data_IF_399575778789
#
_entry.id   IF_399575778789
#
_cell.length_a   1.000
_cell.length_b   1.000
_cell.length_c   1.000
_cell.angle_alpha   90.00
_cell.angle_beta   90.00
_cell.angle_gamma   90.00
#
_symmetry.space_group_name_H-M   'P 1'
#
loop_
_entity.id
_entity.type
_entity.pdbx_description
1 polymer ?
#
# COMPACT_ATOMS: atom_id res chain seq x y z
N UNK A 1 5.08 -0.50 -25.25
CA UNK A 1 4.85 -0.74 -23.27
C UNK A 1 6.49 -0.49 -22.54
N UNK A 2 6.28 0.61 -21.70
CA UNK A 2 7.47 1.37 -21.14
C UNK A 2 7.96 0.47 -19.49
N UNK A 3 8.01 -0.91 -20.08
CA UNK A 3 8.89 -2.08 -18.78
C UNK A 3 8.12 -2.38 -17.64
N UNK A 4 6.92 -1.61 -17.53
CA UNK A 4 6.05 -1.65 -16.21
C UNK A 4 5.37 -3.15 -16.39
N UNK A 5 5.47 -4.09 -15.43
CA UNK A 5 4.40 -5.25 -15.52
C UNK A 5 3.43 -4.79 -14.98
N UNK A 6 2.14 -5.74 -15.48
CA UNK A 6 0.99 -5.54 -14.59
C UNK A 6 0.79 -6.47 -13.76
N UNK A 7 0.64 -6.26 -12.18
CA UNK A 7 0.52 -6.50 -10.95
C UNK A 7 -0.12 -7.96 -10.89
N UNK A 8 -1.37 -8.08 -11.94
CA UNK A 8 -1.42 -8.94 -11.55
C UNK A 8 -0.74 -10.28 -12.41
N UNK A 9 0.11 -9.92 -13.17
CA UNK A 9 1.11 -11.11 -14.14
C UNK A 9 1.95 -10.93 -13.08
N UNK A 10 2.30 -10.91 -12.16
CA UNK A 10 3.39 -11.22 -11.18
C UNK A 10 3.43 -12.64 -10.88
N UNK A 11 4.63 -12.84 -10.17
CA UNK A 11 4.58 -14.28 -10.25
C UNK A 11 4.33 -14.62 -8.53
N UNK A 12 4.15 -13.72 -7.64
CA UNK A 12 3.23 -13.35 -6.12
C UNK A 12 2.30 -13.21 -6.10
N UNK A 13 1.64 -12.80 -7.42
CA UNK A 13 -0.02 -12.29 -7.47
C UNK A 13 -1.26 -12.93 -6.62
N UNK A 14 -0.77 -14.24 -6.67
CA UNK A 14 -1.77 -15.39 -6.14
C UNK A 14 -2.09 -15.09 -4.82
N UNK A 15 -1.24 -14.36 -4.08
CA UNK A 15 -1.36 -14.06 -2.20
C UNK A 15 -2.34 -12.82 -2.12
N UNK A 16 -2.48 -12.10 -3.29
CA UNK A 16 -3.09 -10.64 -3.03
C UNK A 16 -4.42 -10.61 -4.32
N UNK A 17 -4.82 -11.18 -5.16
CA UNK A 17 -5.71 -11.31 -6.35
C UNK A 17 -5.86 -13.01 -6.44
N UNK A 18 -7.41 -13.12 -6.53
CA UNK A 18 -8.01 -14.15 -7.61
C UNK A 18 -8.16 -13.73 -8.82
N UNK A 19 -7.66 -15.11 -10.20
CA UNK A 19 -8.01 -15.08 -11.43
C UNK A 19 -8.50 -16.16 -12.01
N UNK A 20 -9.77 -16.01 -12.18
CA UNK A 20 -11.16 -17.20 -12.70
C UNK A 20 -10.61 -16.97 -14.01
N UNK A 21 -9.68 -17.69 -14.32
CA UNK A 21 -9.77 -18.50 -15.63
C UNK A 21 -10.72 -18.85 -16.79
N UNK A 22 -11.22 -19.56 -15.62
CA UNK A 22 -12.34 -20.35 -16.42
C UNK A 22 -13.50 -19.84 -16.78
N UNK A 23 -13.90 -18.55 -16.54
CA UNK A 23 -14.92 -17.73 -16.92
C UNK A 23 -14.73 -16.56 -18.25
N UNK A 24 -13.26 -16.58 -18.32
CA UNK A 24 -12.08 -15.59 -19.49
C UNK A 24 -12.49 -15.84 -21.05
N UNK A 25 -12.50 -15.38 -21.62
CA UNK A 25 -12.57 -15.60 -23.17
C UNK A 25 -10.92 -16.31 -23.45
N UNK A 26 -10.89 -16.86 -24.30
CA UNK A 26 -9.41 -17.64 -24.49
C UNK A 26 -8.60 -16.65 -24.89
N UNK A 27 -8.62 -15.75 -25.91
CA UNK A 27 -7.56 -14.49 -26.24
C UNK A 27 -7.24 -13.71 -24.45
N UNK A 28 -8.18 -13.49 -23.42
CA UNK A 28 -7.88 -12.54 -22.11
C UNK A 28 -7.48 -13.81 -21.26
N UNK A 29 -7.22 -15.36 -21.39
CA UNK A 29 -7.37 -15.92 -20.21
C UNK A 29 -5.23 -15.63 -20.67
N UNK A 30 -4.58 -15.42 -21.90
CA UNK A 30 -3.28 -15.62 -22.23
C UNK A 30 -2.75 -14.22 -21.52
N UNK A 31 -3.17 -13.10 -21.31
CA UNK A 31 -2.81 -11.68 -20.97
C UNK A 31 -2.85 -11.86 -19.25
N UNK A 32 -3.45 -12.80 -18.39
CA UNK A 32 -3.52 -13.40 -16.96
C UNK A 32 -2.69 -14.21 -16.60
N UNK A 33 -1.56 -14.52 -17.57
CA UNK A 33 -0.95 -15.60 -17.01
C UNK A 33 0.37 -14.59 -16.43
N UNK A 34 0.80 -15.89 -15.40
CA UNK A 34 2.29 -14.76 -14.25
C UNK A 34 3.30 -15.09 -15.07
N UNK A 35 3.92 -14.41 -14.72
CA UNK A 35 5.30 -14.56 -15.33
C UNK A 35 6.22 -15.36 -14.69
N UNK A 36 7.19 -16.40 -14.62
CA UNK A 36 8.48 -16.71 -14.22
C UNK A 36 9.00 -15.86 -13.25
N UNK A 37 9.39 -16.36 -12.31
CA UNK A 37 10.34 -15.51 -10.91
C UNK A 37 11.41 -15.22 -11.52
N UNK A 38 12.41 -15.83 -12.60
CA UNK A 38 13.43 -15.46 -13.08
C UNK A 38 13.24 -14.62 -14.63
N UNK A 39 12.06 -14.51 -15.14
CA UNK A 39 11.70 -13.55 -16.10
C UNK A 39 11.49 -12.46 -15.70
N UNK A 40 11.15 -12.32 -14.54
CA UNK A 40 10.64 -10.38 -14.22
C UNK A 40 11.25 -10.49 -12.78
N UNK A 41 12.00 -8.93 -12.86
CA UNK A 41 12.52 -8.43 -11.50
C UNK A 41 11.46 -7.56 -10.41
N UNK A 42 11.22 -7.89 -9.61
CA UNK A 42 10.33 -6.54 -8.41
C UNK A 42 10.84 -5.62 -7.87
N UNK A 43 12.35 -5.45 -7.89
CA UNK A 43 12.57 -4.44 -7.72
C UNK A 43 12.29 -4.19 -6.04
N UNK A 44 12.18 -4.99 -5.34
CA UNK A 44 11.92 -5.11 -3.77
C UNK A 44 10.63 -4.07 -3.86
N UNK A 45 9.53 -4.50 -4.71
CA UNK A 45 8.47 -3.75 -4.64
C UNK A 45 7.45 -4.87 -4.14
N UNK A 46 6.34 -4.54 -3.08
CA UNK A 46 4.95 -5.00 -2.75
C UNK A 46 3.99 -5.08 -3.80
N UNK A 47 2.95 -5.66 -3.71
CA UNK A 47 1.84 -5.89 -4.63
C UNK A 47 1.35 -4.70 -4.43
N UNK A 48 0.99 -3.78 -5.78
CA UNK A 48 0.62 -2.12 -5.63
C UNK A 48 -0.87 -2.31 -6.24
N UNK A 49 -1.92 -2.26 -5.19
CA UNK A 49 -3.10 -2.28 -5.78
C UNK A 49 -3.81 -0.76 -6.06
N UNK A 50 -2.72 0.31 -6.46
CA UNK A 50 -2.46 1.53 -7.25
C UNK A 50 -2.33 1.79 -8.24
N UNK A 51 -1.26 0.73 -8.54
CA UNK A 51 -0.50 0.50 -9.74
C UNK A 51 -1.31 1.12 -11.28
N UNK A 52 -0.75 1.87 -11.95
CA UNK A 52 -1.55 2.26 -13.11
C UNK A 52 -1.57 1.17 -14.11
N UNK A 53 -0.19 0.41 -14.19
CA UNK A 53 -0.51 -0.74 -14.61
C UNK A 53 -1.56 -2.00 -14.15
N UNK A 54 -1.94 -2.00 -13.13
CA UNK A 54 -3.10 -3.08 -12.88
C UNK A 54 -4.24 -2.55 -13.83
N UNK A 55 -4.74 -4.11 -14.33
CA UNK A 55 -6.01 -4.35 -14.81
C UNK A 55 -6.76 -4.07 -14.59
N UNK A 56 -8.17 -3.04 -14.87
CA UNK A 56 -9.47 -2.67 -14.59
C UNK A 56 -9.80 -4.07 -13.89
N UNK A 57 -10.85 -3.97 -12.96
CA UNK A 57 -11.53 -5.32 -12.50
C UNK A 57 -12.67 -5.65 -13.71
N UNK A 58 -12.16 -6.90 -14.55
CA UNK A 58 -12.20 -7.57 -15.69
C UNK A 58 -13.34 -8.34 -15.13
N UNK A 59 -14.54 -7.92 -15.79
CA UNK A 59 -15.75 -8.24 -15.66
C UNK A 59 -16.68 -8.94 -16.69
N UNK A 60 -17.48 -10.46 -16.81
CA UNK A 60 -17.91 -10.90 -17.68
C UNK A 60 -19.47 -11.14 -17.87
N UNK A 61 -20.33 -10.29 -17.31
CA UNK A 61 -21.03 -10.34 -17.20
C UNK A 61 -21.33 -9.70 -15.79
N UNK A 62 -22.11 -10.36 -14.67
CA UNK A 62 -22.19 -10.32 -13.59
C UNK A 62 -21.04 -11.45 -12.51
N UNK A 63 -19.78 -11.97 -13.55
CA UNK A 63 -19.01 -12.62 -12.54
C UNK A 63 -17.47 -11.57 -12.82
N UNK A 64 -16.82 -11.36 -11.58
CA UNK A 64 -15.44 -11.11 -11.91
C UNK A 64 -14.35 -11.94 -11.94
N UNK A 65 -13.40 -12.07 -13.57
CA UNK A 65 -12.28 -12.66 -13.41
C UNK A 65 -11.56 -12.43 -13.10
N UNK A 66 -11.56 -10.96 -12.24
CA UNK A 66 -10.10 -10.78 -11.49
C UNK A 66 -10.92 -10.02 -10.43
N UNK A 67 -10.47 -10.83 -9.12
CA UNK A 67 -10.76 -10.23 -7.89
C UNK A 67 -9.73 -9.90 -6.85
N UNK A 68 -9.79 -8.83 -6.41
CA UNK A 68 -8.75 -8.99 -4.80
C UNK A 68 -9.32 -9.56 -3.72
N UNK A 69 -8.31 -10.68 -2.89
CA UNK A 69 -8.94 -10.89 -1.78
C UNK A 69 -8.99 -10.41 -0.92
N UNK A 70 -9.04 -8.85 -0.59
CA UNK A 70 -9.64 -8.12 -0.22
C UNK A 70 -10.80 -7.52 -0.64
N UNK A 71 -11.94 -7.47 -0.45
CA UNK A 71 -13.10 -6.90 -0.65
C UNK A 71 -12.92 -5.81 -0.36
N UNK A 72 -12.75 -4.80 0.11
CA UNK A 72 -12.49 -3.30 0.43
C UNK A 72 -11.88 -2.65 -0.74
N UNK A 73 -10.85 -3.47 -1.08
CA UNK A 73 -9.77 -2.60 -1.68
C UNK A 73 -10.46 -2.16 -3.43
N UNK A 74 -11.70 -3.09 -4.28
CA UNK A 74 -12.01 -3.35 -5.00
C UNK A 74 -12.55 -1.71 -5.65
N UNK A 75 -13.15 -0.81 -4.78
CA UNK A 75 -13.44 0.52 -4.61
C UNK A 75 -11.69 1.14 -5.05
N UNK A 76 -10.84 1.01 -4.82
CA UNK A 76 -9.30 1.73 -5.05
C UNK A 76 -9.01 1.54 -6.57
N UNK A 77 -9.29 0.20 -6.89
CA UNK A 77 -8.69 -0.22 -7.98
C UNK A 77 -9.54 0.44 -9.45
N UNK A 78 -10.55 1.12 -9.07
CA UNK A 78 -11.16 1.97 -10.10
C UNK A 78 -10.85 3.32 -10.75
N UNK A 79 -10.33 3.95 -9.63
CA UNK A 79 -9.83 5.41 -9.67
C UNK A 79 -8.28 5.70 -9.80
N UNK A 80 -8.09 5.36 -10.84
CA UNK A 80 -6.57 5.19 -11.05
C UNK A 80 -5.91 6.63 -11.97
N UNK A 81 -5.63 7.62 -11.08
CA UNK A 81 -4.78 8.92 -12.66
C UNK A 81 -3.60 8.96 -12.56
N UNK A 82 -3.09 8.65 -11.46
CA UNK A 82 -1.55 8.90 -11.26
C UNK A 82 -1.01 7.65 -11.49
N UNK A 83 0.72 7.15 -11.90
CA UNK A 83 1.36 6.28 -11.56
C UNK A 83 1.67 6.23 -10.01
N UNK A 84 1.48 5.17 -9.08
CA UNK A 84 1.75 4.90 -8.01
C UNK A 84 3.46 5.32 -7.42
N UNK A 85 3.58 5.38 -6.60
CA UNK A 85 5.02 5.54 -6.42
C UNK A 85 6.01 4.27 -6.61
N UNK A 86 5.46 3.40 -6.15
CA UNK A 86 6.67 2.05 -6.77
C UNK A 86 6.24 2.07 -8.57
N UNK A 87 5.03 2.51 -9.15
CA UNK A 87 5.50 2.19 -10.40
C UNK A 87 6.69 3.44 -10.75
N UNK A 88 6.39 4.46 -10.08
CA UNK A 88 7.69 5.44 -10.61
C UNK A 88 9.06 4.77 -9.97
N UNK A 89 8.18 4.13 -8.88
CA UNK A 89 10.22 3.40 -8.43
C UNK A 89 10.55 2.38 -9.42
N UNK A 90 9.80 1.20 -10.01
CA UNK A 90 9.93 0.35 -10.94
C UNK A 90 10.71 1.21 -12.36
N UNK A 91 10.14 1.87 -12.78
CA UNK A 91 10.53 2.73 -13.92
C UNK A 91 11.68 3.34 -13.86
N UNK A 92 12.09 3.94 -12.84
CA UNK A 92 13.85 4.31 -12.34
C UNK A 92 14.33 3.52 -12.59
N UNK A 93 14.10 2.28 -12.04
CA UNK A 93 15.06 1.08 -11.82
C UNK A 93 15.33 0.57 -12.97
N UNK A 94 14.27 0.61 -14.00
CA UNK A 94 14.61 -0.13 -15.33
C UNK A 94 15.67 1.07 -16.05
N UNK A 95 15.16 2.51 -16.16
CA UNK A 95 15.68 3.25 -17.11
C UNK A 95 16.66 4.25 -16.54
N UNK A 96 16.81 4.68 -15.38
CA UNK A 96 17.82 5.83 -14.37
C UNK A 96 18.73 4.91 -13.94
N UNK A 97 18.89 3.84 -13.70
CA UNK A 97 19.70 3.30 -12.75
C UNK A 97 21.52 3.10 -13.85
N UNK A 98 21.62 4.21 -14.36
CA UNK A 98 23.34 3.71 -14.87
C UNK A 98 24.19 3.46 -13.15
N UNK A 99 24.04 2.75 -13.04
CA UNK A 99 25.41 1.95 -11.93
C UNK A 99 26.47 2.89 -11.68
N UNK A 100 26.96 3.50 -12.27
CA UNK A 100 28.39 4.25 -12.20
C UNK A 100 28.01 5.71 -10.86
N UNK A 101 26.53 6.15 -10.85
CA UNK A 101 25.93 7.67 -10.83
C UNK A 101 25.69 7.46 -9.36
N UNK A 102 25.15 6.35 -9.18
CA UNK A 102 24.54 6.22 -7.79
C UNK A 102 26.12 5.63 -6.37
N UNK A 103 25.55 6.57 -5.35
CA UNK A 103 26.87 6.12 -4.41
C UNK A 103 25.94 4.89 -3.56
N UNK A 104 25.23 3.68 -3.80
CA UNK A 104 24.52 2.97 -3.35
C UNK A 104 24.01 3.19 -1.44
N UNK A 105 23.20 4.35 -1.78
CA UNK A 105 22.45 4.91 -0.79
C UNK A 105 21.12 4.25 -0.32
N UNK A 106 21.21 3.91 0.71
CA UNK A 106 20.13 3.00 1.47
C UNK A 106 18.88 3.58 1.52
N UNK A 107 17.95 3.84 1.00
CA UNK A 107 16.49 4.46 1.06
C UNK A 107 15.93 3.40 2.23
N UNK A 108 15.07 3.82 3.02
CA UNK A 108 14.43 3.43 4.54
C UNK A 108 12.66 3.27 3.71
N UNK A 109 11.89 2.45 4.17
CA UNK A 109 10.76 2.37 4.11
C UNK A 109 9.99 2.79 2.75
N UNK A 110 10.63 1.56 2.00
CA UNK A 110 10.12 1.61 0.57
C UNK A 110 11.10 2.48 -0.63
N UNK A 111 11.42 4.01 -0.18
CA UNK A 111 12.26 4.72 -0.90
C UNK A 111 13.22 3.98 -1.91
N UNK A 112 13.71 4.81 -2.91
CA UNK A 112 14.86 4.20 -3.88
C UNK A 112 16.24 5.34 -4.02
N UNK A 113 17.09 5.36 -3.92
CA UNK A 113 18.27 6.55 -4.80
C UNK A 113 17.63 7.34 -5.68
N UNK A 114 17.78 8.49 -4.92
CA UNK A 114 17.34 9.89 -6.21
C UNK A 114 18.47 9.49 -7.78
N UNK A 115 18.07 9.39 -8.63
CA UNK A 115 18.80 9.34 -9.41
C UNK A 115 19.50 10.90 -10.25
N UNK A 116 19.08 11.79 -9.73
CA UNK A 116 19.23 13.35 -9.97
C UNK A 116 19.71 14.11 -8.68
N UNK A 117 20.09 13.51 -8.04
CA UNK A 117 20.81 13.71 -6.25
C UNK A 117 21.44 12.59 -5.74
N UNK A 118 22.25 11.91 -6.24
CA UNK A 118 23.35 10.95 -5.77
C UNK A 118 23.52 11.00 -3.79
N UNK A 119 23.21 10.05 -3.37
CA UNK A 119 23.60 10.25 -1.70
C UNK A 119 22.09 10.84 -0.87
N UNK A 120 20.61 11.25 -1.87
CA UNK A 120 19.42 11.34 -1.45
C UNK A 120 18.46 10.21 -1.81
N UNK A 121 17.36 10.35 -1.38
CA UNK A 121 16.45 9.56 -1.71
C UNK A 121 15.05 10.05 -2.23
N UNK A 122 14.50 9.77 -2.57
CA UNK A 122 13.10 10.00 -3.42
C UNK A 122 12.16 8.46 -2.18
N UNK A 123 11.16 9.29 -1.66
CA UNK A 123 10.73 9.29 -0.63
C UNK A 123 9.23 8.98 -0.89
N UNK A 124 8.59 7.76 -0.22
CA UNK A 124 7.11 7.47 -0.21
C UNK A 124 6.26 8.27 0.27
N UNK A 125 4.70 7.85 0.00
CA UNK A 125 3.86 9.00 0.89
C UNK A 125 4.23 8.72 2.04
N UNK A 126 4.34 9.97 3.38
CA UNK A 126 4.42 9.74 4.60
C UNK A 126 5.55 9.98 5.28
N UNK A 127 6.44 9.61 4.69
CA UNK A 127 8.01 9.49 4.94
C UNK A 127 8.36 11.18 4.09
N UNK A 128 9.83 11.56 5.22
CA UNK A 128 11.00 12.39 4.41
C UNK A 128 12.13 12.76 5.13
N UNK A 129 13.05 13.27 4.93
CA UNK A 129 14.30 13.38 5.25
C UNK A 129 15.31 12.78 3.80
N UNK A 130 16.28 12.82 4.15
CA UNK A 130 17.30 12.10 3.16
C UNK A 130 17.51 10.73 2.66
N UNK A 131 16.79 10.11 3.77
CA UNK A 131 16.77 8.52 3.79
C UNK A 131 15.48 7.84 4.05
N UNK A 132 14.47 8.82 4.22
CA UNK A 132 13.02 8.53 3.93
C UNK A 132 12.41 7.77 5.48
N UNK A 133 13.89 8.16 6.35
CA UNK A 133 13.73 7.37 7.67
C UNK A 133 12.13 7.93 8.33
N UNK A 134 11.99 9.18 8.55
CA UNK A 134 11.47 9.92 9.23
C UNK A 134 9.65 9.90 8.39
N UNK A 135 9.20 9.70 9.25
CA UNK A 135 7.41 9.71 9.43
C UNK A 135 7.63 11.47 9.52
N UNK A 136 6.44 12.01 8.65
CA UNK A 136 5.96 13.20 8.56
C UNK A 136 5.45 13.58 9.96
N UNK A 137 5.28 14.95 10.09
CA UNK A 137 4.68 15.60 11.41
C UNK A 137 3.21 15.50 11.24
N UNK A 138 2.81 14.40 12.15
CA UNK A 138 1.34 14.48 12.80
C UNK A 138 0.65 16.07 13.21
N UNK A 139 -0.46 16.66 13.04
CA UNK A 139 -1.23 17.75 13.35
C UNK A 139 -0.97 17.44 15.25
N UNK A 140 -1.04 18.61 15.78
CA UNK A 140 -0.23 18.52 17.22
C UNK A 140 -1.84 17.69 18.03
N UNK A 141 -2.89 18.05 18.00
CA UNK A 141 -4.23 17.29 18.14
C UNK A 141 -4.51 15.73 18.22
N UNK A 142 -3.22 15.09 17.34
CA UNK A 142 -3.28 13.50 17.15
C UNK A 142 -3.00 13.21 18.23
N UNK A 143 -3.45 11.83 18.97
CA UNK A 143 -2.84 10.89 20.29
C UNK A 143 -1.97 10.45 19.25
N UNK A 144 -0.81 10.47 20.08
CA UNK A 144 0.43 9.26 20.13
C UNK A 144 -0.05 7.81 20.60
N UNK A 145 0.27 6.70 20.09
CA UNK A 145 -0.27 5.56 20.35
C UNK A 145 1.35 4.95 20.37
N UNK A 146 1.31 3.86 21.66
CA UNK A 146 2.21 2.92 21.86
C UNK A 146 2.35 2.33 20.31
N UNK A 147 3.51 2.15 19.83
CA UNK A 147 3.60 1.74 18.42
C UNK A 147 4.11 0.41 18.33
N UNK A 148 4.72 -0.31 19.13
CA UNK A 148 5.41 -1.18 19.48
C UNK A 148 4.83 -2.81 19.64
N UNK A 149 4.21 -3.65 19.27
CA UNK A 149 3.62 -4.67 19.02
C UNK A 149 4.67 -5.79 20.17
N UNK A 150 4.65 -6.28 21.18
CA UNK A 150 5.20 -7.58 21.45
C UNK A 150 4.46 -8.53 22.57
N UNK A 151 5.26 -9.72 22.78
CA UNK A 151 4.80 -10.50 23.37
C UNK A 151 3.82 -9.94 24.62
N UNK A 152 4.09 -9.04 25.59
CA UNK A 152 4.19 -8.34 26.58
C UNK A 152 2.95 -7.29 26.05
N UNK A 153 2.83 -7.09 25.01
CA UNK A 153 1.85 -5.63 24.66
C UNK A 153 1.76 -6.16 23.08
N UNK A 154 0.86 -6.79 22.99
CA UNK A 154 0.45 -7.65 21.47
C UNK A 154 -0.86 -7.19 20.79
N UNK A 155 -0.69 -5.93 21.29
CA UNK A 155 -2.43 -5.13 20.77
C UNK A 155 -2.34 -3.92 20.86
N UNK A 156 -2.49 -3.00 19.92
CA UNK A 156 -2.51 -1.79 20.15
C UNK A 156 -3.87 -0.95 19.53
N UNK A 157 -4.75 -0.30 19.66
CA UNK A 157 -5.95 0.22 18.94
C UNK A 157 -5.62 1.91 19.02
N UNK A 158 -5.58 2.24 17.73
CA UNK A 158 -5.58 3.77 17.39
C UNK A 158 -6.94 4.45 17.22
N UNK A 159 -7.20 5.55 17.55
CA UNK A 159 -8.21 6.11 16.95
C UNK A 159 -8.21 7.37 16.88
N UNK A 160 -8.44 8.20 15.63
CA UNK A 160 -7.85 9.04 14.91
C UNK A 160 -9.05 9.71 14.37
N UNK A 161 -9.37 11.28 14.81
CA UNK A 161 -11.00 11.92 14.26
C UNK A 161 -10.38 12.99 14.14
N UNK A 162 -11.88 13.66 13.64
CA UNK A 162 -12.01 15.01 13.28
C UNK A 162 -10.94 15.87 11.92
N UNK A 163 -10.30 17.31 11.69
CA UNK A 163 -10.31 17.70 11.16
C UNK A 163 -8.69 17.78 10.82
N UNK A 164 -8.44 16.86 10.72
CA UNK A 164 -6.51 16.67 11.27
C UNK A 164 -6.01 15.36 10.45
N UNK A 165 -4.71 15.66 10.12
CA UNK A 165 -3.93 14.66 9.59
C UNK A 165 -2.57 13.79 10.67
N UNK A 166 -3.15 12.64 10.79
CA UNK A 166 -2.64 11.87 12.48
C UNK A 166 -1.72 10.36 11.37
N UNK A 167 -0.98 10.63 11.61
CA UNK A 167 0.25 9.23 11.20
C UNK A 167 0.69 8.41 12.62
N UNK A 168 0.26 7.29 12.44
CA UNK A 168 0.90 6.31 13.34
C UNK A 168 1.69 5.02 12.45
N UNK A 169 2.82 4.98 13.08
CA UNK A 169 3.35 3.89 12.48
C UNK A 169 3.56 2.78 13.56
N UNK A 170 2.91 1.55 12.99
CA UNK A 170 3.36 0.04 14.06
C UNK A 170 4.09 -0.73 13.46
N UNK A 171 5.06 -1.29 15.09
CA UNK A 171 6.23 -1.93 14.85
C UNK A 171 6.01 -3.52 15.60
N UNK A 172 6.11 -4.84 14.67
CA UNK A 172 6.67 -5.93 14.85
C UNK A 172 7.57 -6.18 14.96
N UNK A 173 8.40 -6.51 15.85
CA UNK A 173 9.87 -7.29 15.83
C UNK A 173 10.12 -8.05 15.70
N UNK A 174 8.98 -9.08 16.60
CA UNK A 174 9.47 -10.36 16.76
C UNK A 174 9.27 -11.18 15.38
N UNK A 175 9.08 -10.13 13.98
CA UNK A 175 8.62 -11.46 12.83
C UNK A 175 7.20 -12.22 12.33
N UNK A 176 6.36 -11.61 13.42
CA UNK A 176 5.44 -12.30 13.66
C UNK A 176 4.04 -11.72 13.00
N UNK A 177 3.35 -12.15 12.09
CA UNK A 177 2.00 -11.94 11.59
C UNK A 177 1.08 -10.48 12.41
N UNK A 178 0.57 -9.74 11.90
CA UNK A 178 -0.42 -9.01 11.95
C UNK A 178 -1.69 -9.20 12.07
N UNK A 179 -2.43 -9.20 12.72
CA UNK A 179 -4.09 -9.09 12.30
C UNK A 179 -4.42 -7.73 12.40
N UNK A 180 -5.14 -6.80 11.40
CA UNK A 180 -4.96 -5.85 11.76
C UNK A 180 -7.26 -5.74 11.33
N UNK A 181 -7.87 -5.40 12.49
CA UNK A 181 -8.68 -4.88 12.69
C UNK A 181 -9.23 -3.76 12.25
N UNK A 182 -10.27 -3.54 11.35
CA UNK A 182 -10.83 -1.96 11.01
C UNK A 182 -12.11 -1.76 11.70
N UNK A 183 -12.71 -1.34 12.77
CA UNK A 183 -13.61 -1.48 13.78
C UNK A 183 -14.78 -0.45 12.44
N UNK A 184 -14.86 0.77 12.62
CA UNK A 184 -14.93 1.58 11.84
C UNK A 184 -14.39 2.94 10.67
N UNK A 185 -14.71 3.33 9.48
CA UNK A 185 -14.19 4.37 8.91
C UNK A 185 -15.28 4.85 9.01
N UNK A 186 -15.59 6.62 9.29
CA UNK A 186 -16.53 7.54 8.65
C UNK A 186 -15.65 8.75 8.11
N UNK A 187 -15.99 8.50 6.78
CA UNK A 187 -15.39 9.71 6.05
C UNK A 187 -16.10 10.74 5.16
N UNK A 188 -16.46 12.21 5.70
CA UNK A 188 -17.29 13.05 4.85
C UNK A 188 -17.37 12.58 3.23
N UNK A 189 -15.70 13.02 3.07
CA UNK A 189 -15.59 12.23 1.56
C UNK A 189 -16.22 11.12 0.61
N UNK A 190 -16.16 10.82 -0.06
CA UNK A 190 -16.88 9.57 -0.73
C UNK A 190 -15.47 8.93 -2.02
N UNK A 191 -14.75 10.02 -2.33
CA UNK A 191 -13.81 9.70 -3.06
C UNK A 191 -12.07 10.03 -2.26
N UNK A 192 -11.43 8.47 -2.19
CA UNK A 192 -9.87 9.03 -1.77
C UNK A 192 -9.09 9.69 -2.75
N UNK A 193 -8.18 10.45 -2.29
CA UNK A 193 -7.02 11.06 -3.26
C UNK A 193 -5.68 10.27 -2.34
N UNK A 194 -4.32 10.85 -2.81
CA UNK A 194 -3.06 10.73 -1.53
C UNK A 194 -3.86 11.56 -0.40
N UNK A 195 -4.21 12.91 -0.12
CA UNK A 195 -4.30 13.92 0.49
C UNK A 195 -5.69 13.84 1.22
N UNK A 196 -6.73 13.04 1.10
CA UNK A 196 -7.72 12.77 1.85
C UNK A 196 -8.16 11.42 2.26
N UNK A 197 -8.87 10.99 3.48
CA UNK A 197 -9.22 9.66 3.69
C UNK A 197 -8.35 9.01 4.79
N UNK A 198 -8.44 7.55 4.44
CA UNK A 198 -7.56 6.51 5.63
C UNK A 198 -6.52 5.77 5.07
N UNK A 199 -5.39 5.62 5.04
CA UNK A 199 -4.82 4.93 4.87
C UNK A 199 -3.78 3.66 5.39
N UNK A 200 -4.39 2.22 5.37
CA UNK A 200 -3.33 1.36 6.09
C UNK A 200 -2.79 0.87 5.23
N UNK A 201 -1.33 1.05 5.46
CA UNK A 201 -0.73 0.35 4.82
C UNK A 201 -0.08 -0.86 5.67
N UNK A 202 -0.23 -2.24 4.84
CA UNK A 202 0.03 -3.55 5.78
C UNK A 202 1.12 -4.66 4.67
N UNK A 203 1.89 -3.77 3.73
CA UNK A 203 2.79 -4.96 3.04
C UNK A 203 3.72 -4.91 3.50
N UNK A 204 5.01 -5.41 3.28
CA UNK A 204 6.20 -5.45 3.71
C UNK A 204 7.22 -4.04 2.93
N UNK A 205 6.36 -3.31 1.97
CA UNK A 205 7.21 -2.33 1.09
C UNK A 205 6.41 -1.25 1.44
N UNK A 206 6.63 -0.61 2.05
CA UNK A 206 5.94 1.05 2.63
C UNK A 206 5.88 1.67 1.41
N UNK A 207 6.94 1.52 0.40
CA UNK A 207 6.32 2.25 -1.03
C UNK A 207 5.08 1.48 -2.04
N UNK A 208 4.16 0.62 -1.27
CA UNK A 208 3.23 0.21 -2.02
C UNK A 208 2.05 0.93 -1.51
N UNK A 209 1.51 1.27 -2.14
CA UNK A 209 -0.21 1.52 -1.70
C UNK A 209 -0.76 0.48 -1.01
N UNK A 210 -1.44 1.03 0.41
CA UNK A 210 -2.51 0.20 1.42
C UNK A 210 -3.84 0.32 1.01
N UNK A 211 -4.20 -0.14 2.14
CA UNK A 211 -5.70 0.08 1.43
C UNK A 211 -6.20 1.47 1.80
N UNK A 212 -6.75 1.90 1.24
CA UNK A 212 -7.79 3.56 1.15
C UNK A 212 -9.02 3.44 1.21
N UNK A 213 -9.54 4.22 2.62
CA UNK A 213 -10.70 3.99 2.60
C UNK A 213 -11.58 5.29 3.29
N UNK A 214 -12.79 5.53 2.24
CA UNK A 214 -13.62 6.94 2.12
C UNK A 214 -14.93 6.57 1.98
N UNK A 215 -15.75 7.35 3.04
CA UNK A 215 -17.36 7.08 2.87
C UNK A 215 -17.23 6.59 4.31
N UNK A 216 -18.68 5.41 4.30
CA UNK A 216 -18.63 4.67 5.51
C UNK A 216 -18.48 3.62 4.94
N UNK A 217 -17.25 2.99 6.15
CA UNK A 217 -17.09 1.11 5.99
C UNK A 217 -17.13 0.41 7.77
N UNK A 218 -17.21 -0.68 7.66
CA UNK A 218 -17.08 -1.16 8.89
C UNK A 218 -16.46 -2.65 8.93
N UNK A 219 -16.14 -3.51 10.28
CA UNK A 219 -15.27 -4.98 10.03
C UNK A 219 -14.47 -5.28 9.12
N UNK A 220 -13.37 -4.59 8.74
CA UNK A 220 -12.55 -5.25 7.46
C UNK A 220 -11.81 -5.91 8.27
N UNK A 221 -11.20 -6.88 8.03
CA UNK A 221 -10.30 -7.47 8.51
C UNK A 221 -9.31 -7.72 7.44
N UNK A 222 -7.86 -7.77 7.72
CA UNK A 222 -6.89 -7.68 7.56
C UNK A 222 -5.60 -8.68 7.73
N UNK A 223 -4.49 -8.98 7.49
CA UNK A 223 -3.37 -9.89 7.52
C UNK A 223 -2.53 -9.17 6.73
N UNK A 224 -1.14 -9.46 7.90
CA UNK A 224 0.23 -8.62 7.32
C UNK A 224 1.27 -9.43 7.85
N UNK A 225 2.10 -9.78 6.91
CA UNK A 225 3.59 -9.86 7.42
C UNK A 225 4.93 -9.33 7.73
N UNK A 226 4.24 -7.89 7.70
CA UNK A 226 4.88 -6.83 7.67
C UNK A 226 5.76 -6.98 9.23
N UNK A 227 7.06 -6.28 9.09
CA UNK A 227 7.23 -5.96 10.63
C UNK A 227 7.29 -4.53 10.78
N UNK A 228 6.62 -3.41 9.55
CA UNK A 228 6.23 -2.47 9.94
C UNK A 228 4.50 -1.84 9.01
N UNK A 229 4.36 -1.76 9.59
CA UNK A 229 2.57 -1.20 9.05
C UNK A 229 2.72 0.69 9.69
N UNK A 230 1.47 1.07 8.89
CA UNK A 230 1.35 2.34 8.86
C UNK A 230 -0.04 2.88 9.09
N UNK A 231 -0.66 3.49 9.51
CA UNK A 231 -2.35 4.32 9.28
C UNK A 231 -1.52 5.71 9.86
N UNK A 232 -2.30 6.06 7.97
CA UNK A 232 -2.51 7.31 7.82
C UNK A 232 -4.19 7.75 7.67
N UNK A 233 -4.27 8.75 8.50
CA UNK A 233 -5.95 9.42 8.44
C UNK A 233 -5.51 11.21 8.48
N UNK A 234 -6.00 11.27 7.07
CA UNK A 234 -6.01 12.60 6.60
C UNK A 234 -7.72 12.84 6.78
N UNK A 235 -8.23 13.61 8.16
CA UNK A 235 -9.87 14.00 8.13
C UNK A 235 -10.11 15.12 7.41
N UNK A 236 -11.43 15.91 6.81
CA UNK A 236 -11.57 17.55 6.55
C UNK A 236 -12.89 17.80 7.33
N UNK A 237 -13.36 17.04 7.75
CA UNK A 237 -14.16 17.20 8.83
C UNK A 237 -14.37 16.74 10.34
N UNK A 238 -15.05 17.42 11.29
CA UNK A 238 -15.12 17.30 12.35
C UNK A 238 -15.54 15.71 12.96
N UNK A 239 -16.31 15.32 11.95
CA UNK A 239 -17.08 13.87 12.61
C UNK A 239 -16.13 12.83 11.44
N UNK A 240 -15.16 13.26 10.75
CA UNK A 240 -14.61 12.11 10.35
C UNK A 240 -13.64 11.26 11.46
N UNK A 241 -13.59 9.67 11.44
CA UNK A 241 -12.62 9.39 12.30
C UNK A 241 -12.55 7.63 11.54
N UNK A 242 -11.58 7.03 12.45
CA UNK A 242 -11.14 5.26 12.34
C UNK A 242 -11.19 5.48 13.44
N UNK A 243 -11.39 3.78 14.12
CA UNK A 243 -11.27 3.23 14.93
C UNK A 243 -10.37 2.11 14.41
N UNK A 244 -9.17 1.68 14.67
CA UNK A 244 -8.23 0.55 14.17
C UNK A 244 -7.62 -0.22 15.03
N UNK A 245 -7.46 -1.39 14.91
CA UNK A 245 -7.23 -2.51 16.62
C UNK A 245 -5.93 -2.77 15.29
N UNK A 246 -4.71 -3.08 15.45
CA UNK A 246 -3.31 -4.19 14.94
C UNK A 246 -3.15 -5.57 16.60
N UNK A 247 -2.74 -6.43 16.35
CA UNK A 247 -2.98 -7.45 17.03
C UNK A 247 -1.98 -9.06 16.79
N UNK A 248 -0.68 -8.52 17.18
CA UNK A 248 0.18 -10.02 17.22
C UNK A 248 -0.37 -11.34 16.68
N UNK A 249 -0.09 -12.35 15.73
CA UNK A 249 -0.90 -13.32 15.44
C UNK A 249 -0.06 -14.35 15.89
#
# INVERSE_FOLDING_TARGET
MIGLINPINRPDRNNYVMVNTRKMMSKDRKLTNPYNSKEVELYNTSFDFSSLALFKQYKIGNALGIASKIPSINNVTDNRYEPSFNDIKMLNQIYCLDRSELNGTICENGGYENPQLPGTCVCPEYFDGPLCSNLIQSHEHCTKYNATLNDNNNQTIIFFYGSNACYQEIFSPTGRNVSIHIDTVHMKTSLCTKENGVEVKFLPDLGASGLRLCGYHKNIQLYSNATKLLVAFNGEDIFDHILVTFKLT
#
